data_IF_845197185179
#
_entry.id   IF_845197185179
#
_cell.length_a   1.000
_cell.length_b   1.000
_cell.length_c   1.000
_cell.angle_alpha   90.00
_cell.angle_beta   90.00
_cell.angle_gamma   90.00
#
_symmetry.space_group_name_H-M   'P 1'
#
loop_
_entity.id
_entity.type
_entity.pdbx_description
1 polymer ?
#
# COMPACT_ATOMS: atom_id res chain seq x y z
N UNK A 1 -8.53 11.80 10.07
CA UNK A 1 -8.55 11.68 8.70
C UNK A 1 -6.71 12.20 7.90
N UNK A 2 -6.47 11.50 6.85
CA UNK A 2 -4.91 12.06 6.74
C UNK A 2 -4.71 11.82 5.56
N UNK A 3 -5.53 12.55 4.01
CA UNK A 3 -5.16 12.71 2.97
C UNK A 3 -4.25 13.47 2.91
N UNK A 4 -2.88 12.59 1.92
CA UNK A 4 -1.71 13.02 1.46
C UNK A 4 -1.06 13.58 0.59
N UNK A 5 -0.40 13.67 0.25
CA UNK A 5 0.68 14.15 -1.08
C UNK A 5 1.89 13.89 -0.83
N UNK A 6 2.73 12.77 -1.13
CA UNK A 6 3.92 13.05 -1.62
C UNK A 6 4.82 13.39 -2.42
N UNK A 7 5.66 14.24 -2.90
CA UNK A 7 6.52 15.15 -3.75
C UNK A 7 7.96 14.30 -3.34
N UNK A 8 8.49 14.42 -4.80
CA UNK A 8 9.47 13.35 -5.25
C UNK A 8 10.20 15.05 -6.24
N UNK A 9 11.38 15.22 -5.42
CA UNK A 9 12.28 16.50 -6.33
C UNK A 9 11.02 17.51 -6.53
N UNK A 10 10.33 18.10 -5.89
CA UNK A 10 9.06 19.21 -5.98
C UNK A 10 8.49 18.64 -6.65
N UNK A 11 8.21 17.53 -7.24
CA UNK A 11 6.42 16.97 -8.33
C UNK A 11 5.93 16.37 -7.35
N UNK A 12 4.53 16.48 -7.48
CA UNK A 12 3.99 15.30 -6.90
C UNK A 12 4.34 14.16 -7.44
N UNK A 13 4.39 13.00 -6.76
CA UNK A 13 4.49 11.48 -6.65
C UNK A 13 3.69 11.04 -6.32
N UNK A 14 2.90 10.91 -5.25
CA UNK A 14 1.64 10.02 -4.91
C UNK A 14 0.84 10.88 -4.45
N UNK A 15 -0.59 10.53 -4.27
CA UNK A 15 -1.30 10.98 -3.74
C UNK A 15 -2.03 10.06 -3.22
N UNK A 16 -2.58 9.68 -2.35
CA UNK A 16 -3.14 8.76 -1.23
C UNK A 16 -3.82 8.93 -0.29
N UNK A 17 -4.98 8.39 0.49
CA UNK A 17 -5.71 8.19 1.70
C UNK A 17 -6.67 7.12 1.90
N UNK A 18 -7.04 7.46 2.82
CA UNK A 18 -7.93 5.85 3.70
C UNK A 18 -8.98 6.16 4.49
N UNK A 19 -10.14 5.63 4.81
CA UNK A 19 -11.03 5.79 5.75
C UNK A 19 -10.48 4.44 6.65
N UNK A 20 -10.75 4.73 8.04
CA UNK A 20 -10.76 3.86 8.90
C UNK A 20 -10.54 3.84 10.48
N UNK A 21 -10.57 5.22 11.19
CA UNK A 21 -11.00 6.15 12.05
C UNK A 21 -9.09 6.18 13.00
N UNK A 22 -8.68 5.77 13.99
CA UNK A 22 -7.46 5.34 14.12
C UNK A 22 -6.66 4.87 13.54
N UNK A 23 -7.05 4.32 12.41
CA UNK A 23 -6.18 3.24 11.37
C UNK A 23 -6.14 3.93 10.35
N UNK A 24 -6.16 5.16 10.06
CA UNK A 24 -6.26 6.16 8.86
C UNK A 24 -4.44 6.39 8.95
N UNK A 25 -3.68 6.82 9.93
CA UNK A 25 -2.50 7.12 9.78
C UNK A 25 -1.28 5.95 9.60
N UNK A 26 -1.80 4.87 10.13
CA UNK A 26 -1.00 3.66 9.50
C UNK A 26 -1.20 2.86 8.19
N UNK A 27 -2.54 3.05 8.18
CA UNK A 27 -3.13 2.95 6.40
C UNK A 27 -2.15 3.07 5.39
N UNK A 28 -1.85 4.91 5.23
CA UNK A 28 -1.63 5.82 4.94
C UNK A 28 0.11 5.61 5.19
N UNK A 29 0.48 5.21 5.81
CA UNK A 29 1.84 5.42 6.14
C UNK A 29 2.46 3.88 5.61
N UNK A 30 1.48 2.57 5.41
CA UNK A 30 2.05 1.61 5.03
C UNK A 30 2.16 1.52 3.32
N UNK A 31 0.88 1.85 2.98
CA UNK A 31 0.83 2.20 1.70
C UNK A 31 1.93 3.02 1.17
N UNK A 32 2.36 4.59 1.68
CA UNK A 32 3.18 5.17 0.97
C UNK A 32 4.41 4.11 0.87
N UNK A 33 4.96 3.95 1.97
CA UNK A 33 5.94 2.54 2.40
C UNK A 33 6.39 1.78 1.43
N UNK A 34 5.27 1.12 1.04
CA UNK A 34 4.99 0.34 0.07
C UNK A 34 5.90 0.54 -1.15
N UNK A 35 5.24 1.65 -1.80
CA UNK A 35 6.16 2.27 -2.83
C UNK A 35 7.17 3.03 -2.78
N UNK A 36 7.91 3.55 -1.52
CA UNK A 36 8.35 4.36 -1.63
C UNK A 36 9.65 3.41 -1.01
N UNK A 37 9.63 2.70 -0.50
CA UNK A 37 10.89 1.73 0.14
C UNK A 37 10.84 0.69 -0.40
N UNK A 38 9.95 -0.23 -0.14
CA UNK A 38 9.29 -1.71 -0.93
C UNK A 38 9.13 -1.96 -2.69
N UNK A 39 9.31 -0.94 -3.26
CA UNK A 39 9.32 -1.05 -4.69
C UNK A 39 8.17 -1.03 -5.32
N UNK A 40 7.18 -1.30 -4.54
CA UNK A 40 5.95 -2.20 -5.24
C UNK A 40 5.21 -1.14 -6.45
N UNK A 41 4.42 -1.64 -6.74
CA UNK A 41 3.51 -1.15 -8.00
C UNK A 41 2.00 -0.40 -7.03
N UNK A 42 1.24 0.55 -7.23
CA UNK A 42 0.61 1.39 -6.41
C UNK A 42 -0.18 -0.21 -5.97
N UNK A 43 -1.12 -1.12 -7.47
CA UNK A 43 -2.00 -2.09 -6.41
C UNK A 43 -1.45 -2.78 -6.17
N UNK A 44 -0.22 -3.51 -5.71
CA UNK A 44 0.38 -4.22 -4.72
C UNK A 44 0.51 -3.55 -3.52
N UNK A 45 0.74 -2.60 -3.75
CA UNK A 45 1.12 -1.60 -2.60
C UNK A 45 -0.54 -1.02 -1.61
N UNK A 46 -1.69 -1.05 -2.36
CA UNK A 46 -3.04 -0.88 -1.61
C UNK A 46 -3.13 -2.25 -1.51
N UNK A 47 -2.90 -3.49 -1.61
CA UNK A 47 -3.40 -4.99 -1.64
C UNK A 47 -2.69 -5.48 -0.72
N UNK A 48 -1.67 -5.17 -0.44
CA UNK A 48 -0.79 -5.60 0.80
C UNK A 48 -1.25 -5.87 2.13
N UNK A 49 -1.05 -6.87 2.70
CA UNK A 49 -1.56 -7.10 4.13
C UNK A 49 -0.67 -5.96 5.12
N UNK A 50 -1.84 -5.44 6.30
CA UNK A 50 -1.94 -4.63 6.95
C UNK A 50 -1.51 -4.74 8.47
N UNK A 51 -0.36 -3.64 9.19
CA UNK A 51 -0.24 -4.11 10.64
C UNK A 51 -0.88 -2.80 11.21
N UNK A 52 -1.18 -2.58 12.23
CA UNK A 52 -1.51 -1.29 13.47
C UNK A 52 -1.15 -1.47 14.57
N UNK A 53 -0.59 -0.46 15.75
CA UNK A 53 -0.83 -0.55 17.05
C UNK A 53 -0.71 1.30 16.98
N UNK A 54 -1.80 1.69 17.78
CA UNK A 54 -2.04 2.88 18.51
C UNK A 54 -2.03 3.12 19.96
N UNK A 55 -0.70 2.37 20.51
CA UNK A 55 -0.37 2.65 21.92
C UNK A 55 -1.30 1.90 22.80
N UNK A 56 -2.73 2.26 22.90
CA UNK A 56 -3.84 2.25 23.93
C UNK A 56 -4.84 1.46 23.01
N UNK A 57 -5.42 0.32 22.97
CA UNK A 57 -5.01 -0.68 23.60
C UNK A 57 -3.50 -1.22 22.93
N UNK A 58 -2.52 -1.51 24.48
CA UNK A 58 -1.48 -2.11 23.94
C UNK A 58 -1.73 -3.74 23.32
N UNK A 59 -1.68 -3.71 21.89
CA UNK A 59 -2.02 -4.43 20.69
C UNK A 59 -1.47 -4.12 19.59
N UNK A 60 -0.72 -5.46 18.89
CA UNK A 60 -0.44 -4.82 17.35
C UNK A 60 -1.52 -5.74 16.51
N UNK A 61 -2.15 -4.94 15.98
CA UNK A 61 -3.39 -5.93 15.08
C UNK A 61 -2.61 -5.65 13.82
N UNK A 62 -2.83 -7.06 13.14
CA UNK A 62 -2.64 -7.50 11.50
C UNK A 62 -3.76 -8.15 11.20
N UNK A 63 -3.26 -7.86 9.81
CA UNK A 63 -4.75 -8.71 8.60
C UNK A 63 -4.67 -10.48 8.65
N UNK A 64 -5.72 -11.10 8.68
CA UNK A 64 -5.85 -12.26 8.61
C UNK A 64 -4.62 -12.77 7.00
N UNK A 65 -4.41 -14.10 7.59
CA UNK A 65 -2.59 -14.30 6.72
C UNK A 65 -1.69 -13.22 5.95
N UNK A 66 -1.60 -12.00 6.51
CA UNK A 66 -0.55 -10.95 6.54
C UNK A 66 0.52 -11.08 6.92
N UNK A 67 1.00 -11.91 7.86
CA UNK A 67 2.48 -12.16 8.59
C UNK A 67 2.38 -13.76 8.36
N UNK A 68 3.65 -14.13 8.50
CA UNK A 68 4.13 -15.48 8.37
C UNK A 68 3.91 -16.13 10.14
N UNK A 69 3.98 -16.99 9.91
CA UNK A 69 3.97 -18.03 11.51
C UNK A 69 5.27 -17.75 12.35
N UNK A 70 6.26 -17.79 11.41
CA UNK A 70 7.23 -17.34 11.76
C UNK A 70 7.83 -16.09 12.53
N UNK A 71 7.33 -15.22 11.91
CA UNK A 71 6.96 -13.42 12.03
C UNK A 71 6.37 -13.35 13.13
N UNK A 72 5.07 -13.80 13.19
CA UNK A 72 4.26 -14.15 14.91
C UNK A 72 5.01 -14.21 15.97
N UNK A 73 5.77 -15.37 15.34
CA UNK A 73 6.49 -16.37 16.88
C UNK A 73 7.18 -14.94 17.22
N UNK A 74 8.21 -14.67 16.37
CA UNK A 74 9.30 -13.74 16.61
C UNK A 74 8.74 -12.45 17.29
N UNK A 75 8.06 -11.83 16.99
CA UNK A 75 6.72 -10.56 17.42
C UNK A 75 6.05 -11.15 18.86
N UNK A 76 5.81 -12.17 19.11
CA UNK A 76 4.99 -12.67 20.29
C UNK A 76 6.34 -12.87 21.23
N UNK A 77 7.29 -13.25 20.93
CA UNK A 77 8.59 -13.46 21.97
C UNK A 77 9.26 -12.15 22.46
N UNK A 78 9.01 -11.37 21.17
CA UNK A 78 9.43 -10.05 21.84
C UNK A 78 8.60 -9.13 22.74
N UNK A 79 8.03 -10.13 23.20
CA UNK A 79 6.55 -9.23 24.19
C UNK A 79 5.49 -9.03 23.32
N UNK A 80 5.30 -8.63 22.07
CA UNK A 80 3.88 -7.68 21.23
C UNK A 80 2.93 -8.88 21.43
N UNK A 81 1.43 -8.24 21.74
CA UNK A 81 0.53 -8.96 22.01
C UNK A 81 -0.22 -8.70 20.97
N UNK A 82 -0.12 -9.76 19.73
CA UNK A 82 -0.15 -10.27 18.14
C UNK A 82 -1.86 -10.21 18.33
N UNK A 83 -2.97 -9.55 17.59
CA UNK A 83 -4.46 -9.46 17.92
C UNK A 83 -4.38 -9.48 16.04
N UNK A 84 -5.14 -11.04 15.74
CA UNK A 84 -5.71 -11.03 14.12
C UNK A 84 -6.59 -10.52 14.16
N UNK A 85 -6.72 -9.49 12.49
CA UNK A 85 -8.39 -8.87 12.33
C UNK A 85 -8.52 -9.35 11.19
N UNK A 86 -10.22 -9.52 10.95
CA UNK A 86 -10.64 -8.26 9.28
C UNK A 86 -9.78 -7.96 8.62
N UNK A 87 -9.68 -7.57 7.16
CA UNK A 87 -9.57 -6.72 6.30
C UNK A 87 -9.79 -5.18 6.53
N UNK A 88 -9.31 -4.52 6.91
CA UNK A 88 -9.66 -3.01 7.23
C UNK A 88 -9.39 -1.81 6.34
N UNK A 89 -9.59 -0.49 6.37
CA UNK A 89 -9.66 0.75 5.00
C UNK A 89 -10.07 0.51 4.35
N UNK A 90 -9.80 1.55 3.28
CA UNK A 90 -10.31 1.27 1.54
C UNK A 90 -9.20 2.28 1.13
N UNK A 91 -7.91 1.91 1.08
CA UNK A 91 -6.83 2.53 0.45
C UNK A 91 -6.93 2.73 -0.90
N UNK A 92 -7.39 4.46 -1.41
CA UNK A 92 -6.88 4.91 -2.58
C UNK A 92 -5.64 5.78 -2.87
N UNK A 93 -5.37 5.20 -4.21
CA UNK A 93 -4.12 5.85 -4.38
C UNK A 93 -4.11 6.13 -6.14
N UNK A 94 -3.06 7.32 -6.24
CA UNK A 94 -2.76 7.69 -7.60
C UNK A 94 -1.23 7.84 -7.13
N UNK A 95 -0.06 7.45 -8.54
CA UNK A 95 0.97 7.33 -8.64
C UNK A 95 1.84 8.12 -9.93
N UNK A 96 2.21 8.99 -9.97
CA UNK A 96 2.49 10.19 -11.10
C UNK A 96 4.25 8.95 -11.49
N UNK A 97 4.31 8.22 -12.43
CA UNK A 97 5.43 8.00 -13.38
C UNK A 97 6.44 9.40 -13.17
N UNK A 98 7.39 9.48 -12.81
CA UNK A 98 8.75 10.33 -12.63
C UNK A 98 9.68 9.56 -13.72
N UNK A 99 10.80 10.61 -13.70
CA UNK A 99 11.92 9.90 -14.70
C UNK A 99 12.55 8.99 -13.64
N UNK A 100 12.75 8.19 -14.64
CA UNK A 100 13.48 6.78 -13.65
C UNK A 100 13.11 6.41 -12.77
N UNK A 101 11.82 6.53 -12.13
CA UNK A 101 11.35 5.48 -11.55
C UNK A 101 11.62 3.89 -11.95
N UNK A 102 11.36 3.34 -10.82
CA UNK A 102 11.28 1.59 -11.48
C UNK A 102 10.19 1.29 -10.75
N UNK A 103 9.10 0.60 -11.10
CA UNK A 103 8.46 0.18 -10.43
C UNK A 103 8.52 -1.52 -10.78
N UNK A 104 8.54 -2.40 -9.67
CA UNK A 104 8.10 -3.52 -10.26
C UNK A 104 6.22 -4.22 -9.86
N UNK A 105 6.40 -4.37 -11.22
CA UNK A 105 5.31 -4.43 -11.70
C UNK A 105 5.15 -6.45 -12.35
N UNK A 106 4.35 -7.38 -11.76
CA UNK A 106 4.43 -8.42 -12.27
C UNK A 106 4.54 -8.78 -13.55
N UNK A 107 5.36 -10.28 -13.60
CA UNK A 107 6.10 -10.52 -15.10
C UNK A 107 4.97 -10.40 -15.96
N UNK A 108 4.25 -9.71 -16.85
CA UNK A 108 3.49 -10.00 -18.35
C UNK A 108 3.66 -11.11 -19.18
N UNK A 109 3.06 -11.70 -19.55
CA UNK A 109 2.64 -12.85 -20.11
C UNK A 109 3.63 -12.96 -21.81
N UNK A 110 4.63 -11.98 -22.13
CA UNK A 110 5.29 -12.11 -22.98
C UNK A 110 4.75 -11.68 -24.17
N UNK A 111 2.88 -11.65 -24.59
CA UNK A 111 2.22 -11.54 -25.67
C UNK A 111 2.15 -9.92 -25.79
N UNK A 112 2.10 -8.63 -24.28
CA UNK A 112 2.38 -7.72 -24.33
C UNK A 112 3.47 -6.88 -24.16
N UNK A 113 4.92 -6.92 -24.71
CA UNK A 113 6.23 -6.75 -24.06
C UNK A 113 5.99 -5.17 -24.90
N UNK A 114 5.69 -4.88 -25.95
CA UNK A 114 5.35 -3.19 -25.87
C UNK A 114 4.91 -2.64 -25.34
N UNK A 115 4.22 -2.90 -23.85
CA UNK A 115 3.67 -2.22 -22.97
C UNK A 115 4.21 -2.90 -21.82
N UNK A 116 5.53 -3.18 -21.71
CA UNK A 116 6.34 -3.46 -20.60
C UNK A 116 6.66 -2.57 -19.76
N UNK A 117 7.01 -3.21 -18.68
CA UNK A 117 7.14 -2.95 -17.14
C UNK A 117 7.69 -1.82 -16.58
N UNK A 118 8.23 -0.87 -17.49
CA UNK A 118 8.67 0.45 -17.28
C UNK A 118 7.93 1.14 -16.96
N UNK A 119 8.12 2.49 -15.44
CA UNK A 119 7.02 3.18 -15.26
C UNK A 119 7.65 4.07 -16.42
N UNK A 120 6.70 4.66 -17.10
CA UNK A 120 6.35 6.05 -18.39
C UNK A 120 6.27 7.23 -17.29
N UNK A 121 7.04 8.13 -17.42
CA UNK A 121 7.32 9.38 -17.50
C UNK A 121 5.57 10.48 -17.56
N UNK A 122 5.10 10.71 -16.83
CA UNK A 122 3.57 11.62 -16.71
C UNK A 122 2.42 10.42 -17.01
N UNK A 123 2.35 9.39 -16.90
CA UNK A 123 1.52 8.74 -16.95
C UNK A 123 1.00 8.52 -15.30
N UNK A 124 -0.15 7.83 -14.92
CA UNK A 124 -1.20 7.77 -13.76
C UNK A 124 -1.21 6.56 -13.98
N UNK A 125 -0.71 6.18 -12.62
CA UNK A 125 -0.87 4.66 -11.92
C UNK A 125 -2.03 4.90 -10.74
N UNK A 126 -3.28 4.70 -10.86
CA UNK A 126 -4.46 4.22 -10.09
C UNK A 126 -4.46 3.15 -9.24
N UNK A 127 -5.15 2.79 -8.16
CA UNK A 127 -5.72 1.90 -7.90
C UNK A 127 -6.76 1.99 -6.70
N UNK A 128 -7.29 1.11 -6.57
CA UNK A 128 -8.46 1.06 -5.53
C UNK A 128 -8.45 0.10 -4.68
N UNK A 129 -9.01 -0.07 -3.53
CA UNK A 129 -8.54 -1.23 -2.29
C UNK A 129 -10.01 -2.15 -2.58
N UNK A 130 -9.65 -3.59 -2.69
CA UNK A 130 -10.29 -4.33 -2.73
C UNK A 130 -11.16 -4.60 -1.90
N UNK A 131 -10.71 -4.72 -0.70
CA UNK A 131 -11.10 -4.49 0.98
C UNK A 131 -12.38 -3.84 0.65
N UNK A 132 -12.98 -3.15 -0.05
CA UNK A 132 -14.32 -2.28 -0.16
C UNK A 132 -14.28 -2.29 -1.58
N UNK A 133 -15.23 -3.12 -1.95
CA UNK A 133 -15.35 -2.97 -3.30
C UNK A 133 -16.45 -2.33 -4.31
N UNK A 134 -16.48 -1.28 -3.84
CA UNK A 134 -16.98 0.29 -3.89
C UNK A 134 -16.15 1.22 -4.64
N UNK A 135 -15.84 1.18 -6.22
CA UNK A 135 -15.01 2.57 -6.47
C UNK A 135 -14.10 1.28 -7.45
N UNK A 136 -13.62 2.42 -8.48
CA UNK A 136 -12.61 2.10 -9.47
C UNK A 136 -11.74 3.04 -10.01
N UNK A 137 -10.61 2.70 -10.40
CA UNK A 137 -9.51 3.56 -10.20
C UNK A 137 -9.65 3.50 -12.17
N UNK A 138 -9.88 4.90 -12.81
CA UNK A 138 -10.31 4.97 -14.30
C UNK A 138 -9.42 6.19 -14.62
N UNK A 139 -9.20 6.11 -16.08
CA UNK A 139 -8.28 7.16 -16.36
C UNK A 139 -8.90 7.69 -17.59
N UNK A 140 -8.32 8.55 -18.47
CA UNK A 140 -8.74 8.84 -19.62
C UNK A 140 -7.56 8.32 -20.64
#
# INVERSE_FOLDING_TARGET
MSPTIVTKDGKPFLVLGSPGGSRIISITLQTALNIIEFGMSPQEAVNSPRIHHQWLPDEVYYEQRGLSKDTLEKLSAMGYKMVEQTPWGAAELIMVGLPGEQGVIPASSGNDSAVSGAIREGYLYGSNDVRRPAGKAVGY
#
